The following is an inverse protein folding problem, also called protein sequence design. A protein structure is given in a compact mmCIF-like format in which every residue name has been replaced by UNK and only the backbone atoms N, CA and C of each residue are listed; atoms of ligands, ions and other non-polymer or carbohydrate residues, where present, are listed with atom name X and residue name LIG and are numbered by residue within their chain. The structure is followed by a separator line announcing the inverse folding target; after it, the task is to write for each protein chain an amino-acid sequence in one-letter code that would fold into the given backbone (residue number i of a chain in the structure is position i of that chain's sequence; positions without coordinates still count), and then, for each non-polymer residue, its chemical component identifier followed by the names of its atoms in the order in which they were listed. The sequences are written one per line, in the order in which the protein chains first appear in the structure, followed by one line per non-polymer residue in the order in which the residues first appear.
data_IF_732400417083
#
_entry.id   IF_732400417083
#
_cell.length_a   1.000
_cell.length_b   1.000
_cell.length_c   1.000
_cell.angle_alpha   90.00
_cell.angle_beta   90.00
_cell.angle_gamma   90.00
#
_symmetry.space_group_name_H-M   'P 1'
#
loop_
_entity.id
_entity.type
_entity.pdbx_description
1 polymer ?
#
# COMPACT_ATOMS: atom_id res chain seq x y z
N UNK A 1 -14.45 26.03 -9.81
CA UNK A 1 -14.37 24.41 -9.75
C UNK A 1 -12.76 23.48 -9.38
N UNK A 2 -11.79 24.05 -10.78
CA UNK A 2 -10.43 23.76 -10.41
C UNK A 2 -9.68 23.79 -9.22
N UNK A 3 -9.98 25.35 -8.52
CA UNK A 3 -9.27 25.68 -7.86
C UNK A 3 -9.66 24.19 -6.02
N UNK A 4 -10.92 23.88 -6.17
CA UNK A 4 -11.24 22.96 -4.68
C UNK A 4 -10.40 21.65 -5.15
N UNK A 5 -10.42 20.74 -6.88
CA UNK A 5 -9.73 19.81 -7.03
C UNK A 5 -8.12 19.69 -6.88
N UNK A 6 -7.28 21.08 -6.83
CA UNK A 6 -6.25 21.32 -6.35
C UNK A 6 -6.05 21.47 -5.08
N UNK A 7 -6.82 22.22 -3.87
CA UNK A 7 -6.48 21.89 -2.89
C UNK A 7 -6.98 20.85 -1.80
N UNK A 8 -7.84 19.83 -2.62
CA UNK A 8 -7.74 18.60 -2.08
C UNK A 8 -6.75 17.08 -3.02
N UNK A 9 -6.40 17.65 -3.67
CA UNK A 9 -5.24 16.98 -4.45
C UNK A 9 -3.86 16.94 -3.44
N UNK A 10 -3.53 18.49 -2.79
CA UNK A 10 -2.82 18.89 -1.89
C UNK A 10 -2.70 18.05 -0.46
N UNK A 11 -4.02 18.14 -0.14
CA UNK A 11 -4.70 17.24 1.02
C UNK A 11 -4.25 15.66 1.17
N UNK A 12 -4.44 14.96 0.04
CA UNK A 12 -4.09 13.95 0.08
C UNK A 12 -2.31 13.63 -0.23
N UNK A 13 -1.90 14.75 -1.32
CA UNK A 13 -0.67 14.42 -1.02
C UNK A 13 0.11 14.86 0.42
N UNK A 14 -0.36 16.06 1.52
CA UNK A 14 0.05 15.99 2.39
C UNK A 14 -0.49 14.62 3.61
N UNK A 15 -1.11 13.88 2.95
CA UNK A 15 -1.77 12.72 3.91
C UNK A 15 -0.85 11.63 3.53
N UNK A 16 -0.43 11.74 2.77
CA UNK A 16 0.75 10.29 1.94
C UNK A 16 2.32 10.53 2.60
N UNK A 17 2.39 11.99 2.80
CA UNK A 17 3.99 12.39 2.95
C UNK A 17 3.83 12.02 4.51
N UNK A 18 2.85 12.20 5.34
CA UNK A 18 2.42 11.66 6.67
C UNK A 18 2.91 10.47 6.45
N UNK A 19 2.46 9.71 5.76
CA UNK A 19 2.37 8.45 6.07
C UNK A 19 4.31 7.51 5.56
N UNK A 20 4.82 8.18 4.83
CA UNK A 20 5.60 8.12 4.31
C UNK A 20 7.14 8.93 5.67
N UNK A 21 6.49 9.57 6.25
CA UNK A 21 7.25 10.37 7.22
C UNK A 21 7.21 9.47 8.60
N UNK A 22 6.25 8.66 8.98
CA UNK A 22 5.77 8.07 10.22
C UNK A 22 6.21 6.80 9.99
N UNK A 23 6.14 6.48 8.58
CA UNK A 23 7.28 5.06 8.40
C UNK A 23 8.59 4.52 8.68
N UNK A 24 9.16 6.39 8.60
CA UNK A 24 10.59 6.12 9.08
C UNK A 24 11.05 6.47 10.24
N UNK A 25 10.39 7.54 10.57
CA UNK A 25 10.36 8.21 11.88
C UNK A 25 9.33 7.10 13.25
N UNK A 26 8.40 7.07 12.98
CA UNK A 26 7.09 6.63 14.25
C UNK A 26 8.04 5.54 14.71
N UNK A 27 7.30 5.41 15.89
CA UNK A 27 7.49 4.19 16.77
C UNK A 27 7.09 2.25 16.53
N UNK A 28 5.67 2.58 15.88
CA UNK A 28 4.93 1.81 15.06
C UNK A 28 5.99 0.68 14.35
N UNK A 29 7.12 1.45 13.39
CA UNK A 29 7.59 0.71 12.51
C UNK A 29 9.54 0.61 12.96
N UNK A 30 9.67 0.87 14.34
CA UNK A 30 11.13 1.31 14.81
C UNK A 30 12.01 0.36 14.51
N UNK A 31 11.55 -1.48 14.43
CA UNK A 31 12.15 -2.50 14.60
C UNK A 31 12.69 -2.56 12.77
N UNK A 32 12.41 -1.88 11.69
CA UNK A 32 12.59 -1.90 10.42
C UNK A 32 13.32 -0.82 9.67
N UNK A 33 13.49 0.23 11.12
CA UNK A 33 14.40 1.20 10.50
C UNK A 33 15.62 1.01 9.68
N UNK A 34 15.61 1.98 8.81
CA UNK A 34 16.67 2.18 7.87
C UNK A 34 16.91 0.61 6.22
N UNK A 35 15.69 0.16 7.09
CA UNK A 35 15.44 -1.28 5.77
C UNK A 35 14.35 -0.70 5.17
N UNK A 36 13.44 0.00 4.98
CA UNK A 36 12.81 0.21 3.95
C UNK A 36 12.98 1.37 2.45
N UNK A 37 12.50 0.59 1.94
CA UNK A 37 12.53 1.33 0.21
C UNK A 37 11.30 1.74 -0.10
N UNK A 38 11.06 3.08 -0.35
CA UNK A 38 9.85 3.72 -0.84
C UNK A 38 9.40 4.08 -2.27
N UNK A 39 8.61 3.82 -2.45
CA UNK A 39 8.24 4.09 -4.05
C UNK A 39 6.93 5.01 -4.05
N UNK A 40 7.29 6.34 -4.03
CA UNK A 40 5.86 7.26 -4.66
C UNK A 40 5.72 7.63 -5.88
N UNK A 41 4.77 7.70 -6.60
CA UNK A 41 3.76 7.75 -7.81
C UNK A 41 3.18 8.70 -7.54
N UNK A 42 2.66 9.98 -8.00
CA UNK A 42 1.71 10.60 -8.58
C UNK A 42 0.90 11.03 -9.58
N UNK A 43 0.31 10.77 -10.00
CA UNK A 43 -0.07 11.16 -11.20
C UNK A 43 -1.49 11.95 -10.81
N UNK A 44 -1.85 12.97 -11.82
CA UNK A 44 -2.47 13.99 -11.49
C UNK A 44 -3.58 13.49 -13.18
N UNK A 45 -4.65 13.74 -12.85
CA UNK A 45 -5.74 13.54 -14.06
C UNK A 45 -6.10 14.63 -14.41
N UNK A 46 -7.08 15.14 -15.43
CA UNK A 46 -7.27 16.05 -15.71
C UNK A 46 -8.77 16.36 -14.68
N UNK A 47 -9.37 15.17 -15.29
CA UNK A 47 -10.43 14.95 -14.52
C UNK A 47 -10.83 14.32 -13.32
N UNK A 48 -10.68 14.91 -12.40
CA UNK A 48 -11.01 15.16 -10.57
C UNK A 48 -10.38 13.56 -9.99
N UNK A 49 -9.99 12.62 -10.65
CA UNK A 49 -9.74 11.20 -9.91
C UNK A 49 -8.39 11.83 -9.72
N UNK A 50 -8.02 11.73 -8.48
CA UNK A 50 -6.30 11.67 -7.66
C UNK A 50 -6.20 10.44 -7.63
N UNK A 51 -4.83 10.50 -8.40
CA UNK A 51 -3.74 8.96 -8.37
C UNK A 51 -2.79 9.18 -7.54
N UNK A 52 -2.99 8.86 -6.18
CA UNK A 52 -1.21 8.44 -5.66
C UNK A 52 -1.02 6.60 -4.89
N UNK A 53 -0.12 6.43 -5.41
CA UNK A 53 0.38 5.30 -4.82
C UNK A 53 1.90 5.09 -4.17
N UNK A 54 1.96 4.87 -3.06
CA UNK A 54 3.25 4.59 -2.16
C UNK A 54 3.12 3.20 -2.20
N UNK A 55 4.31 2.85 -2.55
CA UNK A 55 4.46 1.27 -2.72
C UNK A 55 6.27 1.41 -1.59
N UNK A 56 6.24 0.32 -0.35
CA UNK A 56 6.81 0.22 0.75
C UNK A 56 7.49 -1.09 0.63
N UNK A 57 8.58 -1.26 0.60
CA UNK A 57 9.20 -2.73 1.03
C UNK A 57 10.07 -2.33 1.88
N UNK A 58 10.62 -3.69 2.78
CA UNK A 58 11.92 -3.99 3.61
C UNK A 58 12.99 -4.49 2.42
N UNK A 59 14.13 -4.01 2.68
CA UNK A 59 15.81 -4.36 1.65
C UNK A 59 15.77 -5.86 1.41
N UNK A 60 15.55 -6.74 2.38
CA UNK A 60 16.17 -7.91 2.58
C UNK A 60 14.49 -9.19 1.92
N UNK A 61 13.42 -8.48 1.70
CA UNK A 61 12.70 -9.24 0.82
C UNK A 61 12.60 -9.72 -0.39
N UNK A 62 12.33 -10.43 -1.00
CA UNK A 62 12.47 -10.64 -2.42
C UNK A 62 12.35 -9.46 -3.52
N UNK A 63 12.73 -9.64 -4.35
CA UNK A 63 12.76 -8.57 -5.43
C UNK A 63 10.55 -8.45 -5.99
N UNK A 64 10.38 -6.91 -5.80
CA UNK A 64 9.18 -7.42 -6.58
C UNK A 64 7.80 -7.40 -5.66
N UNK A 65 8.23 -8.06 -4.09
CA UNK A 65 7.32 -7.56 -2.99
C UNK A 65 7.48 -6.46 -2.71
N UNK A 66 5.90 -5.92 -2.55
CA UNK A 66 5.78 -4.73 -1.71
C UNK A 66 4.01 -4.26 -1.12
N UNK A 67 4.04 -3.15 -0.37
CA UNK A 67 3.08 -3.15 0.30
C UNK A 67 2.26 -1.95 -0.36
N UNK A 68 1.43 -1.36 -0.82
CA UNK A 68 1.23 -0.30 -1.23
C UNK A 68 -0.33 0.03 -0.90
N UNK A 69 -0.01 1.03 -0.60
CA UNK A 69 -0.68 2.45 -0.09
C UNK A 69 -1.58 3.01 -1.80
N UNK A 70 -2.81 2.99 -1.90
CA UNK A 70 -3.14 3.12 -2.79
C UNK A 70 -4.60 4.03 -3.39
N UNK A 71 -3.99 5.11 -3.62
CA UNK A 71 -5.87 6.49 -3.73
C UNK A 71 -5.79 6.21 -5.02
N UNK A 72 -6.99 6.03 -5.83
CA UNK A 72 -7.91 6.58 -7.17
C UNK A 72 -9.53 6.76 -6.79
N UNK A 73 -9.92 6.26 -6.95
CA UNK A 73 -11.38 6.25 -6.32
C UNK A 73 -11.55 5.81 -4.66
N UNK A 74 -10.99 4.77 -4.49
CA UNK A 74 -10.72 3.97 -3.37
C UNK A 74 -9.12 4.64 -2.60
N UNK A 75 -9.46 4.13 -1.20
CA UNK A 75 -8.27 4.23 -0.57
C UNK A 75 -7.84 2.90 0.04
N UNK A 76 -6.89 2.26 -0.41
CA UNK A 76 -6.11 1.01 -0.21
C UNK A 76 -5.61 0.42 0.74
N UNK A 77 -4.96 -0.56 1.17
CA UNK A 77 -3.52 -0.73 1.55
C UNK A 77 -3.10 -2.93 0.92
N UNK A 78 -3.07 -2.79 0.19
CA UNK A 78 -2.54 -3.96 -0.89
C UNK A 78 -1.24 -4.46 -0.74
N UNK A 79 -0.92 -5.81 -0.09
CA UNK A 79 0.48 -6.47 -0.22
C UNK A 79 0.23 -7.10 -1.50
N UNK A 80 1.04 -6.79 -2.69
CA UNK A 80 1.40 -7.29 -4.07
C UNK A 80 2.79 -7.94 -3.84
N UNK A 81 3.05 -8.86 -5.14
CA UNK A 81 4.36 -9.38 -5.70
C UNK A 81 4.34 -9.38 -7.47
N UNK A 82 5.10 -9.15 -7.94
CA UNK A 82 5.21 -9.05 -9.84
C UNK A 82 5.87 -10.07 -10.21
N UNK A 83 6.12 -10.82 -9.21
CA UNK A 83 6.45 -12.11 -9.72
C UNK A 83 5.62 -13.45 -9.63
N UNK A 84 5.31 -13.73 -10.32
CA UNK A 84 3.89 -15.04 -10.15
C UNK A 84 4.35 -16.33 -9.10
N UNK A 85 6.30 -16.80 -9.33
CA UNK A 85 6.92 -17.71 -8.86
C UNK A 85 7.00 -17.49 -7.52
N UNK A 86 7.41 -16.61 -6.88
CA UNK A 86 7.64 -16.07 -5.36
C UNK A 86 5.85 -16.24 -4.92
N UNK A 87 4.69 -15.83 -5.38
CA UNK A 87 4.20 -16.78 -4.42
C UNK A 87 3.42 -17.81 -4.68
N UNK A 88 4.05 -18.49 -5.69
CA UNK A 88 4.03 -20.11 -5.41
C UNK A 88 4.97 -20.72 -4.96
N UNK A 89 5.83 -20.35 -4.67
CA UNK A 89 7.26 -20.75 -3.58
C UNK A 89 6.49 -20.15 -1.82
N UNK A 90 6.20 -19.40 -1.85
CA UNK A 90 5.99 -18.88 -0.35
C UNK A 90 4.00 -19.36 0.24
N UNK A 91 3.54 -18.88 -0.57
CA UNK A 91 2.01 -19.11 -0.26
C UNK A 91 1.56 -20.38 -0.76
N UNK A 92 2.02 -21.24 -1.39
CA UNK A 92 1.44 -23.16 -1.73
C UNK A 92 -0.05 -22.49 -1.97
N UNK A 93 -0.27 -21.21 -2.58
CA UNK A 93 -2.06 -21.65 -3.61
C UNK A 93 -1.82 -20.73 -4.74
N UNK A 94 -2.58 -21.09 -5.61
CA UNK A 94 -2.68 -20.15 -6.62
C UNK A 94 -2.66 -18.55 -7.07
N UNK A 95 -1.65 -18.11 -7.38
CA UNK A 95 -1.67 -16.59 -7.11
C UNK A 95 -2.87 -15.93 -7.74
N UNK A 96 -3.64 -15.29 -6.54
CA UNK A 96 -4.72 -14.52 -7.04
C UNK A 96 -3.80 -12.79 -7.57
N UNK A 97 -4.41 -12.63 -9.20
CA UNK A 97 -4.07 -11.15 -10.02
C UNK A 97 -4.72 -10.07 -8.74
N UNK A 98 -4.04 -8.92 -8.62
CA UNK A 98 -4.30 -7.96 -8.35
C UNK A 98 -5.82 -6.96 -9.25
N UNK A 99 -6.51 -6.70 -8.77
CA UNK A 99 -7.84 -6.42 -9.84
C UNK A 99 -7.76 -5.29 -10.99
N UNK A 100 -6.67 -3.84 -9.82
CA UNK A 100 -6.28 -3.06 -10.66
C UNK A 100 -4.98 -2.75 -11.17
N UNK A 101 -3.81 -3.58 -11.03
CA UNK A 101 -2.56 -3.53 -10.88
C UNK A 101 -2.28 -4.89 -11.81
N UNK A 102 -1.50 -4.34 -13.76
CA UNK A 102 -1.72 -5.52 -14.23
C UNK A 102 -0.16 -6.04 -13.68
N UNK A 103 -0.08 -6.94 -14.11
CA UNK A 103 1.10 -8.22 -13.69
C UNK A 103 1.12 -8.14 -12.35
N UNK A 104 0.38 -8.35 -11.52
CA UNK A 104 0.90 -8.15 -10.03
C UNK A 104 -0.55 -9.14 -9.33
N UNK A 105 0.28 -9.73 -8.22
CA UNK A 105 -0.30 -10.73 -7.58
C UNK A 105 -0.72 -10.30 -5.86
N UNK A 106 -1.85 -10.67 -5.36
CA UNK A 106 -1.65 -10.23 -4.07
C UNK A 106 -0.94 -11.68 -3.25
N UNK A 107 -0.13 -10.72 -2.22
CA UNK A 107 0.46 -11.81 -1.74
C UNK A 107 0.45 -11.95 -0.18
N UNK A 108 -0.24 -12.83 0.59
CA UNK A 108 -1.49 -12.32 1.75
C UNK A 108 -1.64 -13.87 1.43
N UNK A 109 -1.56 -14.20 3.13
CA UNK A 109 -2.83 -15.45 3.13
C UNK A 109 -4.15 -15.13 3.64
N UNK A 110 -4.48 -13.93 3.82
CA UNK A 110 -5.90 -13.63 4.04
C UNK A 110 -6.67 -13.71 3.22
N UNK A 111 -8.10 -14.20 3.19
CA UNK A 111 -8.96 -14.47 2.62
C UNK A 111 -9.88 -13.84 1.92
N UNK A 112 -9.85 -12.55 2.62
CA UNK A 112 -10.97 -11.41 2.18
C UNK A 112 -9.90 -10.02 1.51
N UNK A 113 -8.70 -10.67 0.69
CA UNK A 113 -8.63 -9.56 0.41
C UNK A 113 -8.62 -8.47 -0.87
N UNK A 114 -10.27 -8.40 -1.08
CA UNK A 114 -10.60 -7.31 -1.50
C UNK A 114 -11.61 -5.90 -0.54
N UNK A 115 -12.12 -6.65 0.35
CA UNK A 115 -13.00 -6.09 1.33
C UNK A 115 -11.80 -5.34 2.05
N UNK A 116 -11.26 -6.43 2.91
CA UNK A 116 -10.29 -5.69 4.00
C UNK A 116 -9.11 -5.08 4.11
N UNK A 117 -8.66 -4.93 3.14
CA UNK A 117 -8.03 -3.93 2.44
C UNK A 117 -8.12 -2.41 2.20
N UNK A 118 -9.60 -2.14 1.67
CA UNK A 118 -9.78 -0.70 1.64
C UNK A 118 -9.95 -0.31 3.40
N UNK A 119 -9.00 1.09 3.16
CA UNK A 119 -10.15 2.00 4.27
C UNK A 119 -11.15 3.39 3.41
N UNK A 120 -11.23 3.53 2.15
CA UNK A 120 -12.33 4.11 1.80
C UNK A 120 -12.38 3.35 0.86
N UNK A 121 -14.13 3.30 0.78
CA UNK A 121 -14.51 2.49 -0.72
C UNK A 121 -14.65 3.09 -1.82
N UNK A 122 -15.04 5.01 -1.39
CA UNK A 122 -14.31 5.94 -2.52
C UNK A 122 -14.78 7.32 -1.85
N UNK A 123 -14.16 8.44 -3.07
CA UNK A 123 -14.43 9.78 -2.32
C UNK A 123 -12.40 10.36 -2.39
N UNK A 124 -12.33 11.62 -2.29
CA UNK A 124 -11.01 12.16 -2.07
C UNK A 124 -11.04 12.88 -0.59
N UNK A 125 -12.20 12.76 0.23
CA UNK A 125 -12.00 12.86 1.69
C UNK A 125 -10.63 11.96 2.94
N UNK A 126 -10.03 12.31 2.74
CA UNK A 126 -8.71 11.32 3.60
C UNK A 126 -8.43 12.12 4.66
N UNK A 127 -9.17 11.08 5.79
CA UNK A 127 -8.94 11.83 7.53
C UNK A 127 -7.77 11.81 7.76
N UNK A 128 -7.77 11.98 9.05
CA UNK A 128 -6.63 11.53 9.98
C UNK A 128 -6.34 10.34 10.19
N UNK A 129 -8.21 9.36 10.72
CA UNK A 129 -8.15 8.33 11.00
C UNK A 129 -7.87 7.21 9.70
N UNK A 130 -7.95 7.49 8.19
CA UNK A 130 -8.23 7.10 7.34
C UNK A 130 -6.43 7.00 7.27
N UNK A 131 -5.84 7.94 7.50
CA UNK A 131 -4.22 7.67 7.61
C UNK A 131 -3.17 7.42 9.06
N UNK A 132 -4.28 7.31 10.24
CA UNK A 132 -4.01 5.74 11.07
C UNK A 132 -4.34 4.49 10.45
N UNK A 133 -5.36 4.43 9.88
CA UNK A 133 -5.58 3.05 9.14
C UNK A 133 -5.30 2.32 8.34
N UNK A 134 -4.55 3.35 7.64
CA UNK A 134 -3.25 3.17 6.39
C UNK A 134 -2.16 2.27 7.20
N UNK A 135 -1.47 3.23 7.90
CA UNK A 135 -0.37 2.89 9.56
C UNK A 135 -0.41 1.46 9.46
N UNK A 136 -1.88 1.34 10.59
CA UNK A 136 -2.27 -0.09 10.93
C UNK A 136 -1.80 -1.38 10.05
N UNK A 137 -2.93 -1.05 8.79
CA UNK A 137 -2.51 -1.96 7.72
C UNK A 137 -1.33 -2.40 6.72
N UNK A 138 -0.44 -1.29 6.93
CA UNK A 138 0.94 -0.96 6.66
C UNK A 138 1.73 -2.25 7.27
N UNK A 139 1.80 -2.17 8.39
CA UNK A 139 2.38 -2.33 9.87
C UNK A 139 1.94 -4.28 9.50
N UNK A 140 0.76 -4.54 9.68
CA UNK A 140 0.15 -5.67 9.61
C UNK A 140 0.16 -6.16 8.23
N UNK A 141 0.67 -6.30 6.99
CA UNK A 141 1.14 -6.61 5.86
C UNK A 141 2.53 -6.94 6.02
N UNK A 142 3.27 -5.63 6.68
CA UNK A 142 4.70 -6.27 7.21
C UNK A 142 4.77 -7.22 7.60
N UNK A 143 4.17 -7.38 8.88
CA UNK A 143 3.83 -8.51 9.85
C UNK A 143 3.91 -9.97 9.01
N UNK A 144 2.78 -9.56 8.45
CA UNK A 144 2.52 -10.89 7.64
C UNK A 144 3.58 -11.20 6.63
N UNK A 145 3.85 -10.51 5.86
CA UNK A 145 4.98 -10.97 4.46
C UNK A 145 6.31 -11.38 5.22
N UNK A 146 7.04 -10.95 6.43
CA UNK A 146 7.75 -11.49 7.27
C UNK A 146 7.75 -12.75 7.80
N UNK A 147 6.12 -13.07 8.32
CA UNK A 147 5.64 -14.18 8.39
C UNK A 147 5.99 -15.46 7.63
N UNK A 148 5.31 -14.96 6.55
CA UNK A 148 5.62 -16.12 5.27
C UNK A 148 7.17 -16.07 4.74
N UNK A 149 8.24 -15.44 4.59
CA UNK A 149 9.37 -15.21 4.14
C UNK A 149 10.14 -16.05 5.23
N UNK A 150 9.58 -16.06 6.47
CA UNK A 150 10.15 -17.22 7.23
C UNK A 150 10.01 -18.64 7.57
N UNK A 151 9.09 -18.87 7.31
CA UNK A 151 8.37 -20.16 6.83
C UNK A 151 9.69 -21.14 5.83
N UNK A 152 10.79 -20.97 5.78
CA UNK A 152 12.01 -21.71 5.12
C UNK A 152 12.81 -22.44 5.95
#
# INVERSE_FOLDING_TARGET
MSDNINSITQQIEIKFNEIESKIFSGNMFSQWRGSFELKKVYLKKENADIKCDLDIRLKHWPEGISVKVYKHKALAVLPYVKDRQICKDHLNTEPTPCKFWKDAFYFSLMTNLDQGRYVLLEGNDMSDEDTHTCLGKIKMHIEEINGILATE
#
